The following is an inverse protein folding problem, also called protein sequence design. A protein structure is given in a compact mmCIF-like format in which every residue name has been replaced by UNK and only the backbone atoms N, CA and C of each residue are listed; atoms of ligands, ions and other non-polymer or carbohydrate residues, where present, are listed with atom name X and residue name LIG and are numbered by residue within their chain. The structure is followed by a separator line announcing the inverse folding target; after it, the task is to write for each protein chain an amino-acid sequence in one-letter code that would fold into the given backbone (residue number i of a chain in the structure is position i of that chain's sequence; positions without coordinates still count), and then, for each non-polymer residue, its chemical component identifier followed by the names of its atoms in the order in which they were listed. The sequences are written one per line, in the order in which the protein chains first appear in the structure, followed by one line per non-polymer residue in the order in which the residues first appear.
data_IF_783383636205
#
_entry.id   IF_783383636205
#
_cell.length_a   1.000
_cell.length_b   1.000
_cell.length_c   1.000
_cell.angle_alpha   90.00
_cell.angle_beta   90.00
_cell.angle_gamma   90.00
#
_symmetry.space_group_name_H-M   'P 1'
#
loop_
_entity.id
_entity.type
_entity.pdbx_description
1 polymer ?
#
# COMPACT_ATOMS: atom_id res chain seq x y z
N UNK A 1 -9.09 1.56 -63.22
CA UNK A 1 -8.21 1.13 -62.13
C UNK A 1 -9.14 1.81 -61.01
N UNK A 2 -9.09 0.58 -60.53
CA UNK A 2 -9.80 0.48 -58.75
C UNK A 2 -8.39 0.15 -58.13
N UNK A 3 -8.48 1.19 -57.46
CA UNK A 3 -7.26 1.21 -56.05
C UNK A 3 -8.08 0.57 -55.05
N UNK A 4 -7.67 -0.27 -54.13
CA UNK A 4 -7.85 -1.21 -53.26
C UNK A 4 -7.70 -0.08 -51.81
N UNK A 5 -8.93 0.00 -50.95
CA UNK A 5 -8.97 0.69 -49.72
C UNK A 5 -7.98 -0.67 -49.01
N UNK A 6 -6.93 0.14 -48.61
CA UNK A 6 -6.72 -0.66 -46.95
C UNK A 6 -6.84 0.00 -45.83
N UNK A 7 -7.84 -1.22 -45.53
CA UNK A 7 -8.66 -1.22 -44.30
C UNK A 7 -7.42 -0.97 -43.16
N UNK A 8 -6.88 -0.41 -42.66
CA UNK A 8 -5.49 -0.03 -41.49
C UNK A 8 -6.52 -0.37 -40.27
N UNK A 9 -6.73 -2.11 -39.79
CA UNK A 9 -6.98 -2.36 -38.35
C UNK A 9 -6.15 -1.72 -37.25
N UNK A 10 -6.59 -0.70 -36.83
CA UNK A 10 -5.90 -0.64 -35.55
C UNK A 10 -5.83 -1.37 -34.31
N UNK A 11 -5.54 -2.32 -34.29
CA UNK A 11 -5.63 -2.87 -33.12
C UNK A 11 -5.71 -2.31 -31.92
N UNK A 12 -6.38 -1.58 -31.26
CA UNK A 12 -6.22 -1.01 -29.97
C UNK A 12 -5.99 -2.07 -28.37
N UNK A 13 -4.69 -2.03 -28.86
CA UNK A 13 -4.05 -2.58 -27.50
C UNK A 13 -4.67 -2.66 -26.18
N UNK A 14 -5.87 -3.29 -25.72
CA UNK A 14 -6.25 -3.58 -24.59
C UNK A 14 -5.49 -2.83 -23.62
N UNK A 15 -5.25 -2.16 -22.92
CA UNK A 15 -3.94 -2.04 -21.53
C UNK A 15 -4.97 -2.64 -20.44
N UNK A 16 -4.60 -4.07 -20.55
CA UNK A 16 -5.71 -4.60 -19.57
C UNK A 16 -4.61 -4.12 -18.03
N UNK A 17 -5.53 -3.60 -17.44
CA UNK A 17 -5.52 -2.80 -15.95
C UNK A 17 -4.82 -4.14 -15.49
N UNK A 18 -3.03 -3.41 -14.77
CA UNK A 18 -2.69 -4.55 -14.08
C UNK A 18 -3.28 -4.77 -12.62
N UNK A 19 -3.50 -5.95 -12.53
CA UNK A 19 -4.07 -6.42 -10.99
C UNK A 19 -3.38 -7.73 -10.68
N UNK A 20 -3.42 -8.03 -9.32
CA UNK A 20 -3.19 -9.54 -8.33
C UNK A 20 -4.04 -10.46 -8.70
N UNK A 21 -3.93 -10.96 -10.06
CA UNK A 21 -4.54 -12.60 -10.04
C UNK A 21 -4.46 -13.52 -8.79
N UNK A 22 -3.40 -13.80 -8.26
CA UNK A 22 -3.34 -14.98 -7.21
C UNK A 22 -2.31 -14.54 -6.57
N UNK A 23 -2.33 -15.17 -5.04
CA UNK A 23 -1.08 -14.88 -4.65
C UNK A 23 -1.21 -16.50 -3.80
N UNK A 24 0.68 -17.02 -4.16
CA UNK A 24 0.75 -18.04 -3.73
C UNK A 24 1.72 -18.24 -2.38
N UNK A 25 1.40 -18.73 -1.66
CA UNK A 25 1.58 -18.75 -0.25
C UNK A 25 2.78 -20.16 0.11
N UNK A 26 3.75 -19.68 0.26
CA UNK A 26 4.94 -21.31 0.81
C UNK A 26 6.11 -21.06 2.14
N UNK A 27 5.43 -21.34 2.62
CA UNK A 27 6.60 -22.00 3.59
C UNK A 27 7.70 -22.47 3.29
N UNK A 28 8.97 -21.51 3.61
CA UNK A 28 10.18 -21.52 3.50
C UNK A 28 10.97 -21.67 4.78
N UNK A 29 11.50 -23.22 4.94
CA UNK A 29 12.66 -23.28 6.54
C UNK A 29 13.79 -23.44 6.02
N UNK A 30 14.38 -22.61 6.80
CA UNK A 30 15.79 -22.25 7.04
C UNK A 30 16.72 -22.74 8.00
N UNK A 31 18.06 -23.44 8.49
CA UNK A 31 18.25 -23.29 9.52
C UNK A 31 18.80 -22.24 10.17
N UNK A 32 18.84 -20.88 10.44
CA UNK A 32 18.67 -19.87 10.88
C UNK A 32 17.58 -19.39 11.26
N UNK A 33 16.13 -19.33 10.36
CA UNK A 33 15.34 -18.18 10.57
C UNK A 33 14.08 -19.15 11.04
N UNK A 34 14.18 -20.45 11.13
CA UNK A 34 12.84 -21.76 11.37
C UNK A 34 12.30 -21.35 10.12
N UNK A 35 11.04 -21.67 10.00
CA UNK A 35 9.47 -22.00 9.28
C UNK A 35 9.38 -20.76 8.86
N UNK A 36 9.04 -20.32 7.95
CA UNK A 36 8.79 -18.81 7.63
C UNK A 36 8.18 -18.26 6.18
N UNK A 37 6.42 -17.92 6.76
CA UNK A 37 5.79 -17.39 5.52
C UNK A 37 6.44 -16.28 4.70
N UNK A 38 6.32 -16.24 3.18
CA UNK A 38 6.53 -15.85 2.00
C UNK A 38 5.22 -15.61 1.33
N UNK A 39 5.16 -14.76 0.33
CA UNK A 39 4.26 -14.62 -0.79
C UNK A 39 4.97 -14.20 -1.81
N UNK A 40 4.18 -14.95 -2.91
CA UNK A 40 5.09 -14.62 -4.17
C UNK A 40 3.16 -13.90 -5.61
N UNK A 41 3.19 -12.89 -5.43
CA UNK A 41 2.20 -12.21 -6.35
C UNK A 41 2.40 -13.37 -7.83
N UNK A 42 1.05 -13.25 -8.67
CA UNK A 42 0.56 -13.70 -9.95
C UNK A 42 -0.08 -12.36 -10.19
N UNK A 43 0.98 -11.47 -11.47
CA UNK A 43 -0.20 -10.65 -11.93
C UNK A 43 -0.87 -11.15 -13.28
N UNK A 44 -1.84 -10.25 -13.41
CA UNK A 44 -2.67 -10.21 -14.70
C UNK A 44 -2.31 -10.69 -15.88
N UNK A 45 -0.75 -10.22 -15.98
CA UNK A 45 0.31 -10.18 -16.84
C UNK A 45 0.61 -11.49 -17.08
N UNK A 46 0.61 -12.21 -16.14
CA UNK A 46 1.35 -13.70 -15.98
C UNK A 46 2.65 -13.40 -15.07
N UNK A 47 2.90 -12.31 -14.59
CA UNK A 47 4.21 -11.93 -13.89
C UNK A 47 4.46 -12.55 -12.89
N UNK A 48 5.32 -13.08 -12.28
CA UNK A 48 5.33 -13.35 -10.85
C UNK A 48 6.37 -13.11 -10.08
N UNK A 49 6.07 -12.25 -9.17
CA UNK A 49 6.86 -11.58 -8.30
C UNK A 49 6.92 -12.01 -6.74
N UNK A 50 7.74 -12.74 -5.90
CA UNK A 50 8.20 -12.90 -4.79
C UNK A 50 8.95 -11.29 -3.75
N UNK A 51 7.72 -11.14 -2.84
CA UNK A 51 7.37 -10.00 -1.88
C UNK A 51 8.58 -10.47 -0.53
N UNK A 52 9.32 -9.46 -1.10
CA UNK A 52 10.86 -9.58 -0.03
C UNK A 52 10.94 -8.89 1.29
N UNK A 53 9.46 -9.67 1.76
CA UNK A 53 9.32 -9.41 3.33
C UNK A 53 8.72 -10.97 3.77
N UNK A 54 8.65 -10.80 5.32
CA UNK A 54 8.08 -11.79 5.80
C UNK A 54 6.37 -11.97 6.75
N UNK A 55 5.97 -13.46 6.81
CA UNK A 55 4.31 -12.68 7.16
C UNK A 55 4.24 -11.82 5.78
N UNK A 56 4.18 -11.79 4.61
CA UNK A 56 4.34 -10.90 3.50
C UNK A 56 1.95 -11.35 2.84
N UNK A 57 1.48 -9.95 3.16
CA UNK A 57 0.63 -9.79 2.58
C UNK A 57 0.06 -8.85 1.29
N UNK A 58 0.17 -9.57 0.06
CA UNK A 58 0.26 -7.41 -1.09
C UNK A 58 -2.04 -7.50 -0.75
N UNK A 59 -1.23 -6.05 -0.95
CA UNK A 59 -2.46 -5.31 -0.64
C UNK A 59 -3.53 -4.94 -2.20
N UNK A 60 -2.71 -4.11 -2.45
CA UNK A 60 -3.59 -3.42 -4.02
C UNK A 60 -1.71 -3.11 -5.11
N UNK A 61 -2.37 -3.55 -6.75
CA UNK A 61 -1.86 -2.59 -7.23
C UNK A 61 -1.96 -0.90 -7.18
N UNK A 62 -1.42 -0.30 -7.49
CA UNK A 62 -1.33 1.22 -7.48
C UNK A 62 -1.38 1.48 -8.59
N UNK A 63 -2.04 2.90 -9.79
CA UNK A 63 -1.81 3.27 -10.59
C UNK A 63 -1.45 5.05 -10.45
N UNK A 64 -0.11 4.52 -10.95
CA UNK A 64 0.36 6.59 -10.66
C UNK A 64 0.28 7.34 -12.18
N UNK A 65 0.35 8.73 -10.96
CA UNK A 65 0.24 9.81 -12.88
C UNK A 65 0.92 9.57 -13.65
N UNK A 66 1.84 9.23 -13.72
CA UNK A 66 3.03 8.92 -14.74
C UNK A 66 2.49 7.17 -15.75
N UNK A 67 1.53 6.90 -15.28
CA UNK A 67 1.11 4.98 -15.46
C UNK A 67 2.09 4.23 -15.10
N UNK A 68 2.89 4.58 -14.07
CA UNK A 68 3.52 3.33 -13.53
C UNK A 68 2.54 2.38 -12.30
N UNK A 69 3.25 1.26 -12.18
CA UNK A 69 2.19 0.28 -10.84
C UNK A 69 3.39 0.11 -9.86
N UNK A 70 2.31 0.12 -8.86
CA UNK A 70 3.49 -0.06 -7.22
C UNK A 70 2.64 -1.10 -6.80
N UNK A 71 3.40 -2.05 -6.35
CA UNK A 71 2.89 -3.40 -5.86
C UNK A 71 2.70 -2.24 -4.08
N UNK A 72 1.57 -2.23 -3.44
CA UNK A 72 1.48 -1.88 -2.02
C UNK A 72 1.08 -3.53 -1.43
N UNK A 73 1.76 -3.56 0.05
CA UNK A 73 1.94 -4.69 0.41
C UNK A 73 2.14 -4.62 2.09
N UNK A 74 1.61 -5.74 2.68
CA UNK A 74 2.18 -5.69 4.73
C UNK A 74 3.34 -6.60 4.94
N UNK A 75 3.77 -6.92 5.81
CA UNK A 75 4.97 -7.55 6.16
C UNK A 75 5.86 -7.26 7.48
N UNK A 76 6.98 -7.93 7.38
CA UNK A 76 8.20 -7.26 8.66
C UNK A 76 9.37 -7.62 7.05
N UNK A 77 10.46 -7.41 8.03
CA UNK A 77 11.62 -7.12 7.41
C UNK A 77 12.56 -8.60 8.31
N UNK A 78 11.59 -8.39 9.30
CA UNK A 78 12.38 -10.29 10.34
C UNK A 78 11.55 -10.63 10.83
N UNK A 79 11.39 -12.32 11.24
CA UNK A 79 10.66 -13.07 11.74
C UNK A 79 10.86 -13.45 12.97
N UNK A 80 12.58 -13.24 13.67
CA UNK A 80 12.42 -13.30 15.28
C UNK A 80 12.94 -12.52 15.81
N UNK A 81 12.57 -11.24 15.23
CA UNK A 81 13.00 -10.12 16.32
C UNK A 81 10.94 -9.16 16.66
N UNK A 82 10.81 -8.63 17.56
CA UNK A 82 9.29 -7.87 17.96
C UNK A 82 9.72 -6.71 16.27
N UNK A 83 9.61 -6.92 15.61
CA UNK A 83 9.24 -5.89 14.73
C UNK A 83 8.31 -6.21 14.11
N UNK A 84 6.87 -4.82 14.29
CA UNK A 84 5.60 -4.58 14.06
C UNK A 84 5.24 -5.20 12.52
N UNK A 85 4.43 -5.47 11.97
CA UNK A 85 4.11 -5.44 10.71
C UNK A 85 3.96 -4.13 10.18
N UNK A 86 4.92 -3.08 9.10
CA UNK A 86 4.81 -2.00 8.43
C UNK A 86 3.97 -2.31 6.65
N UNK A 87 3.58 -1.09 6.54
CA UNK A 87 3.28 -1.03 5.12
C UNK A 87 4.45 -0.43 4.10
N UNK A 88 4.71 -1.36 2.83
CA UNK A 88 6.17 -0.83 1.82
C UNK A 88 5.06 -1.31 0.36
N UNK A 89 6.14 -0.72 -0.18
CA UNK A 89 5.81 0.25 -1.71
C UNK A 89 6.67 -0.87 -2.59
N UNK A 90 6.51 -1.30 -3.58
CA UNK A 90 7.64 -2.00 -4.51
C UNK A 90 7.37 -1.71 -6.08
N UNK A 91 7.91 -0.49 -6.54
CA UNK A 91 7.36 -0.12 -7.75
C UNK A 91 7.76 -1.11 -8.84
N UNK A 92 6.81 -1.35 -9.98
CA UNK A 92 6.73 -2.23 -11.05
C UNK A 92 7.85 -2.09 -11.76
N UNK A 93 8.42 -2.95 -13.05
CA UNK A 93 8.98 -2.24 -13.45
C UNK A 93 10.68 -3.25 -13.91
N UNK A 94 11.22 -4.21 -12.94
CA UNK A 94 11.95 -5.32 -13.20
C UNK A 94 10.96 -6.76 -12.38
N UNK A 95 11.95 -7.37 -13.20
CA UNK A 95 11.64 -8.95 -12.49
C UNK A 95 11.95 -8.80 -10.77
N UNK A 96 12.87 -8.43 -10.28
CA UNK A 96 12.53 -8.23 -8.94
C UNK A 96 11.96 -7.01 -8.35
N UNK A 97 11.26 -7.46 -6.71
CA UNK A 97 10.78 -6.08 -6.46
C UNK A 97 11.59 -5.89 -5.58
N UNK A 98 12.21 -4.51 -5.79
CA UNK A 98 13.29 -3.85 -5.38
C UNK A 98 12.33 -2.81 -4.49
N UNK A 99 12.02 -2.49 -2.78
CA UNK A 99 11.41 -1.76 -2.25
C UNK A 99 12.19 -0.69 -1.84
N UNK A 100 12.08 0.82 -1.73
CA UNK A 100 12.41 1.93 -1.39
C UNK A 100 13.41 1.71 -0.19
N UNK A 101 13.31 0.60 0.53
CA UNK A 101 13.91 0.50 2.18
C UNK A 101 12.74 1.28 3.16
N UNK A 102 11.95 2.21 2.36
CA UNK A 102 11.08 2.51 3.56
C UNK A 102 9.80 2.22 4.42
N UNK A 103 9.56 2.32 5.66
CA UNK A 103 8.62 1.57 6.29
C UNK A 103 7.16 2.49 6.52
N UNK A 104 6.56 2.38 6.51
CA UNK A 104 4.84 2.80 6.80
C UNK A 104 4.36 2.17 7.68
N UNK A 105 3.54 2.74 8.86
CA UNK A 105 3.16 2.29 10.11
C UNK A 105 2.01 1.69 9.50
N UNK A 106 1.44 0.61 9.71
CA UNK A 106 -0.14 -0.31 9.32
C UNK A 106 -1.03 0.46 10.32
N UNK A 107 -2.38 0.54 10.08
CA UNK A 107 -3.65 1.27 11.29
C UNK A 107 -3.82 0.47 11.92
N UNK A 108 -4.63 1.54 12.80
CA UNK A 108 -5.09 0.46 14.12
C UNK A 108 -4.98 1.55 15.10
N UNK A 109 -5.16 1.29 16.31
CA UNK A 109 -5.28 2.23 17.87
C UNK A 109 -4.02 1.12 18.46
N UNK A 110 -3.27 2.60 19.05
CA UNK A 110 -1.99 2.19 20.21
C UNK A 110 -2.84 2.71 21.33
N UNK A 111 -2.74 1.76 22.31
CA UNK A 111 -2.78 2.04 23.52
C UNK A 111 -1.58 2.12 24.47
N UNK A 112 -2.05 3.30 25.43
CA UNK A 112 -0.29 2.68 26.67
C UNK A 112 -0.49 1.80 27.49
N UNK A 113 0.43 1.14 27.52
CA UNK A 113 0.52 -0.55 28.57
C UNK A 113 0.15 -0.17 29.50
N UNK A 114 0.47 1.15 30.54
CA UNK A 114 0.40 1.09 31.40
C UNK A 114 -1.64 1.19 31.92
N UNK A 115 -1.81 2.32 31.30
CA UNK A 115 -2.98 2.93 31.32
C UNK A 115 -4.03 2.03 30.99
N UNK A 116 -3.81 1.18 29.49
CA UNK A 116 -4.97 1.13 28.58
C UNK A 116 -5.40 1.85 27.79
N UNK A 117 -5.10 3.15 27.70
CA UNK A 117 -5.81 3.79 27.04
C UNK A 117 -4.98 4.49 25.82
N UNK A 118 -5.76 4.90 24.91
CA UNK A 118 -5.67 4.69 23.22
C UNK A 118 -4.53 6.55 23.50
N UNK A 119 -2.95 6.11 22.86
CA UNK A 119 -2.46 7.60 22.90
C UNK A 119 -2.13 7.65 21.15
N UNK A 120 -2.32 6.42 19.81
CA UNK A 120 -2.62 6.72 18.98
C UNK A 120 -3.57 6.13 17.96
N UNK A 121 -4.10 7.07 17.05
CA UNK A 121 -5.40 6.17 16.56
C UNK A 121 -4.94 6.34 14.86
N UNK A 122 -4.90 5.38 13.94
CA UNK A 122 -4.33 5.75 12.61
C UNK A 122 -5.15 4.86 12.18
N UNK A 123 -5.84 5.85 10.84
CA UNK A 123 -6.46 4.81 9.48
C UNK A 123 -5.68 5.23 8.26
N UNK A 124 -5.76 4.10 7.42
CA UNK A 124 -4.78 4.55 6.64
C UNK A 124 -6.03 3.89 4.84
N UNK A 125 -6.41 4.74 4.11
CA UNK A 125 -6.78 4.28 2.45
C UNK A 125 -5.84 4.35 1.79
N UNK A 126 -6.32 3.22 0.56
CA UNK A 126 -5.38 3.31 -0.89
C UNK A 126 -6.18 3.15 -1.68
N UNK A 127 -5.75 3.51 -3.02
CA UNK A 127 -6.32 3.66 -4.13
C UNK A 127 -6.65 4.80 -4.89
N UNK A 128 -8.24 5.10 -5.53
CA UNK A 128 -8.19 6.70 -6.02
C UNK A 128 -9.18 7.39 -5.03
N UNK A 129 -8.15 7.82 -3.86
CA UNK A 129 -8.99 8.25 -2.97
C UNK A 129 -9.32 10.02 -2.78
N UNK A 130 -8.56 10.33 -3.94
CA UNK A 130 -8.70 12.07 -4.60
C UNK A 130 -9.56 12.31 -5.64
N UNK A 131 -10.06 13.04 -5.86
CA UNK A 131 -10.32 13.49 -7.56
C UNK A 131 -9.64 13.67 -8.74
N UNK A 132 -8.33 13.25 -8.41
CA UNK A 132 -7.35 12.42 -9.48
C UNK A 132 -7.46 11.48 -9.81
N UNK A 133 -7.13 11.34 -10.90
CA UNK A 133 -7.56 9.98 -11.72
C UNK A 133 -6.00 8.77 -11.22
N UNK A 134 -5.25 8.73 -10.31
CA UNK A 134 -4.03 8.51 -9.75
C UNK A 134 -4.70 8.00 -8.23
N UNK A 135 -3.79 6.75 -8.04
CA UNK A 135 -4.03 5.83 -6.80
C UNK A 135 -2.89 6.64 -5.86
N UNK A 136 -3.24 6.73 -4.23
CA UNK A 136 -2.63 6.83 -3.49
C UNK A 136 -2.75 6.47 -2.31
N UNK A 137 -1.87 6.35 -0.95
CA UNK A 137 -2.06 6.18 -0.03
C UNK A 137 -2.40 7.18 0.92
N UNK A 138 -3.42 7.51 2.15
CA UNK A 138 -3.03 8.73 2.86
C UNK A 138 -3.50 7.84 4.51
N UNK A 139 -2.75 8.45 5.33
CA UNK A 139 -3.07 8.51 6.23
C UNK A 139 -3.54 9.32 7.05
N UNK A 140 -4.38 8.93 7.78
CA UNK A 140 -5.23 10.03 8.87
C UNK A 140 -4.89 9.57 10.26
N UNK A 141 -4.12 10.57 11.27
CA UNK A 141 -3.77 10.33 12.69
C UNK A 141 -4.26 11.42 13.38
N UNK A 142 -5.07 10.15 14.54
CA UNK A 142 -4.77 11.09 15.85
C UNK A 142 -3.69 10.78 16.61
N UNK A 143 -2.95 11.30 17.81
CA UNK A 143 -2.48 11.16 18.53
C UNK A 143 -2.44 12.31 19.71
N UNK A 144 -1.50 11.43 20.88
CA UNK A 144 -1.33 12.82 21.98
C UNK A 144 -0.06 13.10 21.96
N UNK A 145 -0.16 14.46 21.98
CA UNK A 145 1.43 15.20 22.07
C UNK A 145 2.03 15.54 23.21
N UNK A 146 2.87 15.87 23.31
CA UNK A 146 4.26 15.89 24.31
C UNK A 146 3.16 17.00 25.63
N UNK A 147 2.14 17.48 25.28
CA UNK A 147 1.56 18.36 25.94
C UNK A 147 0.25 18.14 26.24
N UNK A 148 0.06 16.87 26.32
CA UNK A 148 -1.20 16.11 26.76
C UNK A 148 -2.50 16.05 25.84
N UNK A 149 -1.93 16.71 25.00
CA UNK A 149 -3.33 17.48 24.00
C UNK A 149 -3.55 16.27 22.62
N UNK A 150 -4.64 15.93 22.43
CA UNK A 150 -4.77 15.47 21.18
C UNK A 150 -4.45 16.36 19.65
N UNK A 151 -3.83 15.41 19.19
CA UNK A 151 -3.23 16.23 17.52
C UNK A 151 -3.58 15.49 16.07
N UNK A 152 -3.85 15.88 15.48
CA UNK A 152 -4.47 15.40 13.78
C UNK A 152 -3.31 15.32 12.78
N UNK A 153 -2.73 14.31 12.57
CA UNK A 153 -2.21 14.39 11.38
C UNK A 153 -2.59 13.67 9.87
N UNK A 154 -2.36 14.51 9.09
CA UNK A 154 -2.53 13.59 7.76
C UNK A 154 -1.39 14.12 6.82
N UNK A 155 -0.97 12.52 6.34
CA UNK A 155 0.01 12.52 5.03
C UNK A 155 -0.76 11.44 4.38
N UNK A 156 0.24 11.83 3.19
CA UNK A 156 -0.06 11.18 1.65
C UNK A 156 1.09 10.35 0.72
N UNK A 157 1.03 8.96 0.60
CA UNK A 157 1.92 8.96 -0.71
C UNK A 157 1.39 8.47 -1.98
N UNK A 158 2.58 9.26 -2.73
CA UNK A 158 2.33 9.24 -4.09
C UNK A 158 2.83 7.98 -4.76
N UNK A 159 2.61 7.38 -5.05
CA UNK A 159 3.81 6.13 -6.07
C UNK A 159 4.15 6.82 -7.41
N UNK A 160 5.31 6.42 -7.39
CA UNK A 160 5.77 6.98 -9.47
C UNK A 160 7.21 5.86 -9.89
N UNK A 161 7.32 5.92 -10.66
CA UNK A 161 8.43 4.90 -11.27
C UNK A 161 9.35 5.21 -10.45
N UNK A 162 9.91 5.92 -9.71
CA UNK A 162 11.58 6.18 -8.89
C UNK A 162 11.18 5.68 -7.55
N UNK A 163 9.69 5.09 -6.92
CA UNK A 163 9.46 5.36 -5.88
C UNK A 163 8.38 5.91 -5.65
N UNK A 164 8.31 5.88 -3.78
CA UNK A 164 6.91 6.53 -3.58
C UNK A 164 7.19 7.65 -2.59
N UNK A 165 6.61 8.86 -2.86
CA UNK A 165 6.86 10.12 -2.78
C UNK A 165 5.73 10.45 -1.16
N UNK A 166 6.42 10.68 0.01
CA UNK A 166 5.68 10.91 1.12
C UNK A 166 6.20 12.47 1.28
N UNK A 167 4.64 13.02 1.98
CA UNK A 167 4.25 14.22 2.20
C UNK A 167 3.14 14.35 3.14
N UNK A 168 3.33 15.35 4.31
CA UNK A 168 1.97 15.80 4.50
C UNK A 168 1.40 16.37 3.94
N UNK A 169 -0.19 16.39 4.13
CA UNK A 169 -1.02 16.54 3.44
C UNK A 169 -1.76 17.71 3.72
N UNK A 170 -1.99 18.65 2.88
CA UNK A 170 -2.53 20.47 3.00
C UNK A 170 -3.95 20.08 3.85
N UNK A 171 -4.46 20.73 4.33
CA UNK A 171 -5.75 20.73 4.68
C UNK A 171 -6.90 20.78 3.68
N UNK A 172 -6.26 21.59 2.64
CA UNK A 172 -7.31 21.74 0.93
C UNK A 172 -7.28 20.77 0.10
N UNK A 173 -6.05 19.59 0.71
CA UNK A 173 -6.81 18.17 -0.13
C UNK A 173 -7.46 16.82 -0.16
N UNK A 174 -7.29 17.10 1.50
CA UNK A 174 -9.05 16.24 1.42
C UNK A 174 -8.90 15.97 3.02
N UNK A 175 -9.78 16.16 3.32
CA UNK A 175 -10.56 15.55 5.14
C UNK A 175 -10.88 14.08 4.70
N UNK A 176 -11.28 13.24 6.05
CA UNK A 176 -11.33 12.17 6.46
C UNK A 176 -13.15 11.98 5.48
N UNK A 177 -13.55 12.86 5.86
CA UNK A 177 -14.99 12.59 5.59
C UNK A 177 -15.05 12.52 3.78
N UNK A 178 -14.55 13.59 3.19
CA UNK A 178 -13.81 13.46 2.00
C UNK A 178 -13.65 12.21 1.32
N UNK A 179 -12.52 11.41 1.86
CA UNK A 179 -12.40 10.42 1.43
C UNK A 179 -13.26 9.06 1.82
N UNK A 180 -13.44 9.27 2.71
CA UNK A 180 -14.87 7.92 3.21
C UNK A 180 -16.13 8.10 2.38
N UNK A 181 -16.44 9.01 1.80
CA UNK A 181 -16.86 9.52 0.77
C UNK A 181 -17.02 8.58 -0.36
N UNK A 182 -15.83 8.55 -0.59
CA UNK A 182 -15.19 8.37 -2.26
C UNK A 182 -15.59 6.51 -1.92
N UNK A 183 -14.80 5.78 -0.56
CA UNK A 183 -14.92 4.98 -0.45
C UNK A 183 -16.23 4.22 -0.54
N UNK A 184 -17.44 4.42 -0.19
CA UNK A 184 -18.43 4.43 -0.67
C UNK A 184 -19.07 4.27 -1.51
N UNK A 185 -18.33 4.98 -2.48
CA UNK A 185 -18.29 4.77 -3.98
C UNK A 185 -17.43 3.78 -4.71
N UNK A 186 -16.97 2.64 -3.72
CA UNK A 186 -15.75 1.97 -4.76
C UNK A 186 -14.70 2.17 -5.17
N UNK A 187 -14.28 3.21 -4.97
CA UNK A 187 -12.78 3.98 -5.62
C UNK A 187 -11.53 4.17 -4.46
N UNK A 188 -11.68 3.46 -3.37
CA UNK A 188 -10.92 3.95 -2.59
C UNK A 188 -10.82 2.84 -1.66
N UNK A 189 -10.10 2.24 -0.90
CA UNK A 189 -10.46 1.54 0.39
C UNK A 189 -10.05 1.51 1.63
N UNK A 190 -10.45 1.01 2.38
CA UNK A 190 -9.59 1.51 4.23
C UNK A 190 -8.90 0.13 4.42
N UNK A 191 -7.91 0.14 4.70
CA UNK A 191 -6.73 -0.73 5.17
C UNK A 191 -7.33 -1.19 6.61
N UNK A 192 -8.06 -2.26 7.02
CA UNK A 192 -8.28 -2.43 8.55
C UNK A 192 -6.97 -2.24 9.45
N UNK A 193 -7.25 -1.83 10.57
CA UNK A 193 -6.54 -1.82 11.52
C UNK A 193 -6.60 -3.27 12.74
N UNK A 194 -5.25 -3.16 13.50
CA UNK A 194 -4.39 -3.90 13.98
C UNK A 194 -4.46 -2.94 15.32
N UNK A 195 -4.97 -2.95 16.60
CA UNK A 195 -4.93 -2.54 17.49
C UNK A 195 -3.54 -3.57 18.41
N UNK A 196 -2.90 -2.18 18.99
CA UNK A 196 -1.68 -2.72 19.69
C UNK A 196 -1.61 -1.92 21.14
N UNK A 197 -0.15 -2.01 21.76
CA UNK A 197 0.14 -1.40 22.69
C UNK A 197 1.77 -0.92 22.33
N UNK A 198 2.07 0.33 23.20
CA UNK A 198 3.06 1.01 23.64
C UNK A 198 3.87 1.00 24.80
N UNK A 199 4.66 -0.15 24.30
CA UNK A 199 5.76 0.63 25.53
C UNK A 199 6.20 1.48 26.17
N UNK A 200 6.69 2.17 27.27
CA UNK A 200 7.22 3.34 27.89
C UNK A 200 8.09 3.93 27.01
#
# INVERSE_FOLDING_TARGET
MLSPFFSLCLFAADSQELRIQTVERNKEKTEYIGEVDRATVVLSNGQRLKIPLFRAKPIAILTSTDGSYTLLAEGADCTMCDESTTIRFFPLGSNELKGSGKRYSYPGTLNDFTSQKPVEKTRVFFGRCMSKRSDVVIWFKEYIGDDGKWRKGKSIVRPSRNGEIFTEMKDSEASLESVLRIVSRGLCNELPGVDGEMEP
#
